data_IF_373955610740
#
_entry.id   IF_373955610740
#
_cell.length_a   1.000
_cell.length_b   1.000
_cell.length_c   1.000
_cell.angle_alpha   90.00
_cell.angle_beta   90.00
_cell.angle_gamma   90.00
#
_symmetry.space_group_name_H-M   'P 1'
#
loop_
_entity.id
_entity.type
_entity.pdbx_description
1 polymer ?
#
# COMPACT_ATOMS: atom_id res chain seq x y z
N UNK A 1 47.60 17.82 42.53
CA UNK A 1 46.71 16.24 42.51
C UNK A 1 46.16 16.72 41.16
N UNK A 2 46.07 17.20 40.54
CA UNK A 2 44.45 17.42 38.92
C UNK A 2 45.10 16.73 37.23
N UNK A 3 46.85 16.55 37.37
CA UNK A 3 46.62 16.01 36.23
C UNK A 3 47.06 14.41 35.91
N UNK A 4 47.17 13.40 37.44
CA UNK A 4 47.03 11.88 37.06
C UNK A 4 45.47 11.36 37.01
N UNK A 5 44.29 12.35 37.81
CA UNK A 5 43.25 12.05 37.29
C UNK A 5 42.81 12.43 35.63
N UNK A 6 43.23 13.51 35.13
CA UNK A 6 43.02 13.99 33.87
C UNK A 6 43.59 12.56 32.69
N UNK A 7 44.82 12.17 33.11
CA UNK A 7 45.37 10.85 32.29
C UNK A 7 44.48 9.75 32.32
N UNK A 8 44.02 9.46 33.62
CA UNK A 8 43.33 8.14 33.93
C UNK A 8 41.57 8.38 33.42
N UNK A 9 41.53 9.27 33.40
CA UNK A 9 40.19 9.52 32.64
C UNK A 9 40.10 9.37 31.04
N UNK A 10 40.78 9.97 30.76
CA UNK A 10 41.47 10.03 29.12
C UNK A 10 41.86 8.59 28.69
N UNK A 11 42.79 7.74 29.36
CA UNK A 11 42.69 6.41 29.04
C UNK A 11 41.63 5.49 29.24
N UNK A 12 40.83 5.83 30.55
CA UNK A 12 39.39 4.74 30.50
C UNK A 12 39.00 4.82 28.91
N UNK A 13 38.46 6.15 28.76
CA UNK A 13 37.46 6.51 27.57
C UNK A 13 38.21 5.71 26.15
N UNK A 14 39.39 5.89 25.95
CA UNK A 14 40.26 5.39 25.23
C UNK A 14 40.37 3.40 25.03
N UNK A 15 40.23 2.81 26.13
CA UNK A 15 40.12 1.67 26.55
C UNK A 15 38.59 1.57 26.03
N UNK A 16 37.47 1.86 26.61
CA UNK A 16 36.35 1.56 25.95
C UNK A 16 35.83 1.91 24.72
N UNK A 17 36.43 2.87 23.72
CA UNK A 17 36.11 2.85 22.84
C UNK A 17 36.73 1.60 21.99
N UNK A 18 38.22 1.47 22.36
CA UNK A 18 38.78 0.11 21.66
C UNK A 18 37.98 -1.06 21.89
N UNK A 19 38.00 -1.59 22.77
CA UNK A 19 36.84 -2.47 23.09
C UNK A 19 35.81 -2.39 22.61
N UNK A 20 35.04 -1.49 22.10
CA UNK A 20 33.59 -1.48 21.38
C UNK A 20 33.99 -1.90 19.90
N UNK A 21 34.81 -1.36 20.00
CA UNK A 21 35.33 -1.59 18.15
C UNK A 21 36.09 -3.14 18.04
N UNK A 22 36.80 -3.49 18.87
CA UNK A 22 36.88 -4.92 18.95
C UNK A 22 36.12 -5.92 18.92
N UNK A 23 35.00 -5.99 19.70
CA UNK A 23 34.02 -6.35 19.81
C UNK A 23 33.28 -6.26 18.63
N UNK A 24 32.55 -5.43 17.63
CA UNK A 24 32.03 -5.09 16.25
C UNK A 24 32.73 -5.92 15.10
N UNK A 25 33.97 -5.58 15.67
CA UNK A 25 34.71 -6.31 14.51
C UNK A 25 34.78 -7.71 14.48
N UNK A 26 35.07 -8.58 15.73
CA UNK A 26 34.84 -9.65 16.12
C UNK A 26 33.98 -10.50 16.11
N UNK A 27 32.63 -10.30 15.82
CA UNK A 27 31.22 -10.06 15.97
C UNK A 27 30.65 -10.39 14.62
N UNK A 28 31.74 -9.79 13.13
CA UNK A 28 30.94 -9.78 11.82
C UNK A 28 31.56 -10.92 11.47
N UNK A 29 31.94 -11.65 11.57
CA UNK A 29 32.67 -13.08 11.14
C UNK A 29 31.59 -13.97 11.35
N UNK A 30 30.71 -13.86 10.57
CA UNK A 30 29.79 -15.00 10.37
C UNK A 30 30.92 -16.21 9.21
N UNK A 31 30.52 -17.57 9.74
CA UNK A 31 31.42 -18.41 8.42
C UNK A 31 30.47 -18.41 7.30
N UNK A 32 31.81 -18.25 6.68
CA UNK A 32 31.44 -18.40 4.80
C UNK A 32 31.24 -19.57 4.93
N UNK A 33 29.26 -19.24 4.40
CA UNK A 33 29.06 -20.20 4.00
C UNK A 33 29.24 -20.79 2.54
N UNK A 34 29.94 -22.01 2.44
CA UNK A 34 30.33 -22.66 1.37
C UNK A 34 29.04 -23.26 1.17
N UNK A 35 28.50 -22.29 -0.53
CA UNK A 35 27.28 -22.48 -0.64
C UNK A 35 27.82 -23.64 -1.31
N UNK A 36 27.28 -24.66 -1.19
CA UNK A 36 27.56 -26.36 -1.79
C UNK A 36 26.37 -25.77 -3.14
N UNK A 37 26.26 -26.00 -4.19
CA UNK A 37 25.34 -25.89 -4.93
C UNK A 37 24.71 -26.66 -5.34
N UNK A 38 23.28 -27.05 -4.85
CA UNK A 38 22.01 -27.72 -4.83
C UNK A 38 22.07 -27.88 -6.77
N UNK A 39 22.35 -29.54 -7.12
CA UNK A 39 22.13 -29.06 -8.31
C UNK A 39 20.63 -29.01 -8.57
N UNK A 40 20.55 -28.02 -9.54
CA UNK A 40 19.02 -27.53 -10.43
C UNK A 40 18.94 -28.49 -11.18
N UNK A 41 17.43 -28.43 -11.94
CA UNK A 41 16.57 -29.77 -12.08
C UNK A 41 17.69 -29.80 -13.82
N UNK A 42 18.18 -30.98 -14.43
CA UNK A 42 19.17 -31.06 -15.59
C UNK A 42 17.96 -29.89 -16.45
N UNK A 43 19.20 -29.27 -16.81
CA UNK A 43 18.26 -28.44 -18.13
C UNK A 43 18.56 -29.48 -19.17
N UNK A 44 16.78 -29.18 -19.59
CA UNK A 44 16.96 -30.36 -20.81
C UNK A 44 17.83 -29.57 -22.26
N UNK A 45 18.47 -30.84 -22.91
CA UNK A 45 19.14 -30.24 -24.09
C UNK A 45 18.41 -29.34 -24.85
N UNK A 46 18.75 -27.98 -25.65
CA UNK A 46 18.61 -26.79 -26.59
C UNK A 46 18.41 -27.89 -27.82
N UNK A 47 16.70 -27.85 -27.81
CA UNK A 47 15.70 -28.28 -29.18
C UNK A 47 16.06 -27.51 -30.16
N UNK A 48 17.42 -28.11 -31.20
CA UNK A 48 17.32 -27.78 -32.14
C UNK A 48 16.59 -27.51 -33.25
N UNK A 49 16.10 -26.24 -33.43
CA UNK A 49 14.64 -26.14 -34.69
C UNK A 49 15.12 -26.13 -35.94
N UNK A 50 14.88 -27.22 -36.49
CA UNK A 50 15.84 -27.48 -38.13
C UNK A 50 14.70 -27.18 -38.85
N UNK A 51 13.50 -27.02 -39.10
CA UNK A 51 12.17 -26.64 -39.86
C UNK A 51 11.47 -25.56 -39.72
N UNK A 52 12.45 -24.22 -40.39
CA UNK A 52 11.91 -23.37 -40.74
C UNK A 52 11.63 -23.10 -41.96
N UNK A 53 10.47 -23.78 -42.47
CA UNK A 53 10.11 -23.31 -43.86
C UNK A 53 9.69 -21.59 -44.21
N UNK A 54 10.26 -20.91 -44.55
CA UNK A 54 10.10 -19.76 -44.99
C UNK A 54 8.43 -19.90 -45.98
N UNK A 55 7.56 -19.39 -45.74
CA UNK A 55 6.15 -19.31 -46.33
C UNK A 55 6.11 -17.96 -47.18
N UNK A 56 6.76 -17.09 -47.14
CA UNK A 56 7.47 -15.97 -48.00
C UNK A 56 7.15 -16.24 -49.33
N UNK A 57 5.62 -15.51 -49.73
CA UNK A 57 5.48 -15.65 -50.91
C UNK A 57 6.25 -14.78 -51.73
N UNK A 58 7.39 -14.95 -52.76
CA UNK A 58 7.93 -13.47 -53.21
C UNK A 58 7.00 -12.77 -54.70
N UNK A 59 6.77 -11.93 -53.89
CA UNK A 59 5.80 -11.27 -54.97
C UNK A 59 6.74 -10.86 -56.47
N UNK A 60 5.99 -11.70 -57.54
CA UNK A 60 6.50 -11.71 -59.03
C UNK A 60 5.75 -10.43 -59.29
N UNK A 61 6.77 -9.88 -59.78
CA UNK A 61 6.32 -8.25 -60.80
C UNK A 61 5.51 -9.00 -61.69
N UNK A 62 4.69 -8.40 -62.38
CA UNK A 62 3.80 -8.91 -63.98
C UNK A 62 4.57 -8.39 -64.94
N UNK A 63 5.43 -9.75 -65.53
CA UNK A 63 6.56 -9.33 -66.29
C UNK A 63 5.44 -8.77 -67.97
N UNK A 64 4.42 -7.77 -68.21
CA UNK A 64 4.34 -6.63 -69.03
C UNK A 64 4.29 -5.31 -69.07
N UNK A 65 4.74 -4.73 -68.93
CA UNK A 65 4.70 -3.18 -69.09
C UNK A 65 4.16 -3.01 -70.18
N UNK A 66 2.97 -2.21 -70.62
CA UNK A 66 2.77 -1.77 -72.19
C UNK A 66 3.10 -0.81 -72.64
N UNK A 67 3.71 -0.90 -73.53
CA UNK A 67 4.32 -0.01 -74.53
C UNK A 67 3.70 1.27 -74.62
N UNK A 68 4.20 2.43 -74.39
CA UNK A 68 3.73 4.30 -74.07
C UNK A 68 3.14 4.23 -75.47
N UNK A 69 2.13 4.38 -75.01
CA UNK A 69 0.93 5.11 -76.81
C UNK A 69 1.78 6.45 -76.94
N UNK A 70 2.30 6.65 -78.36
CA UNK A 70 3.06 8.12 -78.66
C UNK A 70 1.40 9.11 -78.16
N UNK A 71 1.80 10.33 -77.71
CA UNK A 71 0.99 11.27 -77.19
C UNK A 71 0.19 11.83 -78.66
N UNK A 72 -1.07 12.58 -78.94
CA UNK A 72 -1.52 13.08 -79.79
C UNK A 72 -1.10 14.91 -80.12
N UNK A 73 -0.64 15.11 -81.76
CA UNK A 73 0.11 15.96 -81.94
C UNK A 73 -0.97 17.33 -81.55
N UNK A 74 -1.75 17.09 -80.88
CA UNK A 74 -3.18 18.45 -80.49
C UNK A 74 -2.54 19.61 -79.55
N UNK A 75 -1.69 20.47 -79.67
CA UNK A 75 -1.42 21.47 -78.43
C UNK A 75 -2.58 21.14 -77.48
N UNK A 76 -2.33 20.84 -76.54
CA UNK A 76 -2.88 20.83 -75.58
C UNK A 76 -3.07 22.15 -74.37
N UNK A 77 -4.29 23.18 -75.02
CA UNK A 77 -4.65 24.61 -73.95
C UNK A 77 -5.04 24.33 -72.86
N UNK A 78 -4.06 25.23 -72.19
CA UNK A 78 -4.15 24.69 -70.35
C UNK A 78 -4.84 25.72 -70.07
N UNK A 79 -6.36 24.84 -69.32
CA UNK A 79 -7.50 25.87 -68.75
C UNK A 79 -6.59 26.25 -67.33
N UNK A 80 -6.52 27.45 -67.43
CA UNK A 80 -5.99 27.90 -66.07
C UNK A 80 -6.86 27.68 -65.09
N UNK A 81 -6.77 26.84 -64.39
CA UNK A 81 -7.36 26.63 -62.84
C UNK A 81 -7.60 27.95 -62.14
N UNK A 82 -8.60 28.68 -61.69
CA UNK A 82 -9.03 29.14 -61.27
C UNK A 82 -8.44 28.88 -59.81
N UNK A 83 -7.70 30.24 -58.98
CA UNK A 83 -6.79 29.72 -57.82
C UNK A 83 -8.21 30.06 -56.90
N UNK A 84 -8.60 28.71 -56.51
CA UNK A 84 -9.72 28.12 -55.64
C UNK A 84 -8.89 29.09 -54.02
N UNK A 85 -9.52 30.12 -53.42
CA UNK A 85 -8.70 30.41 -51.97
C UNK A 85 -8.63 29.14 -51.32
N UNK A 86 -7.17 28.77 -51.13
CA UNK A 86 -6.90 27.66 -49.98
C UNK A 86 -7.35 28.57 -48.95
N UNK A 87 -8.44 27.84 -48.22
CA UNK A 87 -8.92 28.33 -46.50
C UNK A 87 -7.54 27.83 -45.64
N UNK A 88 -6.88 28.88 -44.96
CA UNK A 88 -6.21 29.00 -43.76
C UNK A 88 -5.88 27.88 -43.14
N UNK A 89 -7.25 26.97 -43.08
CA UNK A 89 -7.86 25.95 -41.80
C UNK A 89 -6.76 24.89 -42.18
N UNK A 90 -5.91 24.44 -41.90
CA UNK A 90 -5.17 23.11 -42.20
C UNK A 90 -6.39 22.28 -41.17
N UNK A 91 -6.55 20.94 -40.97
CA UNK A 91 -6.96 19.81 -40.77
C UNK A 91 -6.35 19.79 -39.14
N UNK A 92 -7.32 19.99 -38.40
CA UNK A 92 -6.71 19.51 -36.89
C UNK A 92 -5.90 18.27 -37.01
N UNK A 93 -4.59 18.20 -36.63
CA UNK A 93 -4.25 17.22 -36.37
C UNK A 93 -4.90 16.10 -35.23
N UNK A 94 -5.80 15.35 -35.54
CA UNK A 94 -6.56 14.42 -34.36
C UNK A 94 -5.71 13.87 -33.58
N UNK A 95 -5.61 14.04 -32.26
CA UNK A 95 -4.80 13.23 -31.16
C UNK A 95 -5.25 12.01 -31.45
N UNK A 96 -3.85 10.95 -31.80
CA UNK A 96 -4.13 10.13 -32.05
C UNK A 96 -4.22 9.04 -30.40
N UNK A 97 -5.15 8.59 -30.54
CA UNK A 97 -5.37 7.38 -28.86
C UNK A 97 -4.36 7.22 -28.31
N UNK A 98 -3.65 7.54 -26.89
CA UNK A 98 -2.78 7.40 -25.97
C UNK A 98 -3.61 6.14 -25.62
N UNK A 99 -2.78 4.76 -25.85
CA UNK A 99 -2.96 3.42 -24.89
C UNK A 99 -2.67 4.24 -23.63
N UNK A 100 -1.70 4.96 -23.05
CA UNK A 100 -1.20 4.98 -21.57
C UNK A 100 -2.41 5.77 -20.91
N UNK A 101 -2.64 5.02 -19.69
CA UNK A 101 -3.83 4.72 -18.93
C UNK A 101 -3.14 6.33 -17.81
N UNK A 102 -4.34 6.97 -17.39
CA UNK A 102 -4.13 8.38 -16.91
C UNK A 102 -4.22 7.99 -15.57
N UNK A 103 -3.43 7.82 -14.46
CA UNK A 103 -3.68 7.60 -12.84
C UNK A 103 -4.08 8.72 -12.07
N UNK A 104 -5.27 9.18 -11.46
CA UNK A 104 -4.71 10.99 -11.15
C UNK A 104 -5.36 10.24 -9.68
N UNK A 105 -4.46 11.39 -8.60
CA UNK A 105 -5.31 10.70 -7.33
C UNK A 105 -5.11 11.93 -6.45
N UNK A 106 -6.04 12.33 -5.94
CA UNK A 106 -5.65 13.09 -4.69
C UNK A 106 -6.16 12.92 -3.04
N UNK A 107 -5.63 13.21 -2.57
CA UNK A 107 -5.64 13.28 -0.87
C UNK A 107 -6.07 14.53 -0.03
N UNK A 108 -7.37 14.89 0.11
CA UNK A 108 -8.11 15.70 0.90
C UNK A 108 -7.59 15.74 2.83
N UNK A 109 -7.43 16.57 3.24
CA UNK A 109 -7.61 16.74 4.72
C UNK A 109 -8.90 16.73 5.29
N UNK A 110 -9.49 15.75 6.25
CA UNK A 110 -10.94 15.97 6.74
C UNK A 110 -10.90 16.21 8.29
N UNK A 111 -12.37 16.06 9.07
CA UNK A 111 -11.90 16.38 10.31
C UNK A 111 -11.39 14.90 10.97
N UNK A 112 -10.75 15.08 12.40
CA UNK A 112 -10.31 13.88 12.60
C UNK A 112 -8.72 13.42 12.33
N UNK A 113 -7.84 14.29 11.75
CA UNK A 113 -7.04 13.85 11.27
C UNK A 113 -7.22 12.59 10.04
N UNK A 114 -8.30 12.53 9.33
CA UNK A 114 -8.67 11.85 8.44
C UNK A 114 -8.62 11.96 6.76
N UNK A 115 -8.19 11.66 6.10
CA UNK A 115 -8.12 11.92 5.00
C UNK A 115 -8.96 11.44 3.31
N UNK A 116 -9.76 11.83 2.77
CA UNK A 116 -10.39 11.57 1.69
C UNK A 116 -9.64 11.64 0.47
N UNK A 117 -9.25 10.20 -0.31
CA UNK A 117 -8.34 10.07 -1.05
C UNK A 117 -9.35 9.37 -2.43
N UNK A 118 -9.43 10.15 -3.28
CA UNK A 118 -10.25 10.00 -4.63
C UNK A 118 -9.16 9.27 -5.57
N UNK A 119 -9.49 8.13 -6.29
CA UNK A 119 -8.78 7.81 -7.45
C UNK A 119 -9.38 7.41 -8.78
N UNK A 120 -8.88 8.09 -10.19
CA UNK A 120 -8.91 7.62 -11.26
C UNK A 120 -8.19 7.37 -12.07
N UNK A 121 -8.85 5.66 -12.40
CA UNK A 121 -8.06 4.95 -13.73
C UNK A 121 -8.74 4.67 -14.50
N UNK A 122 -9.17 5.31 -15.42
CA UNK A 122 -10.70 4.87 -16.47
C UNK A 122 -10.23 3.44 -17.04
N UNK A 123 -9.13 3.42 -17.63
CA UNK A 123 -8.40 2.10 -17.60
C UNK A 123 -8.20 0.58 -16.89
N UNK A 124 -8.67 1.08 -16.08
CA UNK A 124 -8.81 -0.32 -14.80
C UNK A 124 -9.95 -0.53 -13.90
N UNK A 125 -10.95 0.06 -14.99
CA UNK A 125 -12.67 -0.40 -13.97
C UNK A 125 -12.56 -2.00 -13.21
N UNK A 126 -13.52 -2.16 -12.47
CA UNK A 126 -13.29 -3.45 -10.95
C UNK A 126 -11.98 -4.12 -10.94
N UNK A 127 -11.03 -3.20 -10.86
CA UNK A 127 -9.73 -3.79 -10.85
C UNK A 127 -8.93 -3.69 -9.48
N UNK A 128 -8.53 -4.29 -8.57
CA UNK A 128 -7.93 -4.86 -7.11
C UNK A 128 -6.80 -3.67 -7.31
N UNK A 129 -6.36 -2.86 -6.19
CA UNK A 129 -4.98 -1.62 -6.28
C UNK A 129 -4.99 -2.01 -5.01
N UNK A 130 -3.66 -2.06 -4.17
CA UNK A 130 -3.34 -1.97 -2.86
C UNK A 130 -2.98 -0.68 -2.62
N UNK A 131 -3.16 0.00 -1.21
CA UNK A 131 -2.86 1.20 -0.51
C UNK A 131 -2.15 1.38 -0.14
N UNK A 132 -1.39 1.83 -0.13
CA UNK A 132 0.03 2.02 0.90
C UNK A 132 -0.27 3.50 1.63
N UNK A 133 0.06 3.36 2.69
CA UNK A 133 0.36 4.76 3.91
C UNK A 133 1.48 4.43 5.11
N UNK A 134 2.19 5.09 5.17
CA UNK A 134 3.11 5.06 6.32
C UNK A 134 2.96 3.31 6.98
N UNK A 135 3.13 2.51 6.28
CA UNK A 135 3.49 0.93 6.92
C UNK A 135 2.08 0.04 7.21
N UNK A 136 0.87 0.92 6.99
CA UNK A 136 0.16 0.77 6.63
C UNK A 136 -0.54 0.03 5.04
N UNK A 137 -1.42 -0.95 4.72
CA UNK A 137 -0.99 -1.55 3.28
C UNK A 137 -2.71 -1.92 3.54
N UNK A 138 -3.59 -1.83 2.17
CA UNK A 138 -4.65 -2.39 2.59
C UNK A 138 -5.36 -2.75 0.90
N UNK A 139 -5.97 -3.56 0.30
CA UNK A 139 -6.54 -3.54 -0.77
C UNK A 139 -7.96 -3.11 -1.39
N UNK A 140 -7.88 -2.18 -1.93
CA UNK A 140 -9.04 -1.56 -2.89
C UNK A 140 -9.59 -2.00 -4.32
N UNK A 141 -10.61 -1.65 -4.62
CA UNK A 141 -11.04 -1.89 -5.91
C UNK A 141 -11.69 -0.54 -6.08
N UNK A 142 -11.11 -0.41 -8.02
CA UNK A 142 -12.20 1.07 -8.72
C UNK A 142 -13.36 0.08 -9.25
N UNK A 143 -14.43 1.32 -9.02
CA UNK A 143 -15.57 1.16 -9.77
C UNK A 143 -16.07 0.50 -11.16
N UNK A 144 -16.73 0.73 -11.87
CA UNK A 144 -16.83 0.48 -13.87
C UNK A 144 -16.33 1.24 -14.50
N UNK A 145 -16.45 2.50 -13.11
CA UNK A 145 -16.14 3.67 -14.37
C UNK A 145 -14.09 3.60 -13.76
N UNK A 146 -13.37 2.82 -13.22
CA UNK A 146 -11.90 3.30 -12.14
C UNK A 146 -11.77 3.86 -11.78
N UNK A 147 -12.66 4.76 -10.79
CA UNK A 147 -12.99 5.46 -9.98
C UNK A 147 -13.09 4.73 -8.14
N UNK A 148 -12.13 5.24 -7.25
CA UNK A 148 -12.10 5.04 -5.93
C UNK A 148 -12.15 6.27 -4.96
N UNK A 149 -12.95 6.03 -4.33
CA UNK A 149 -12.69 7.18 -2.75
C UNK A 149 -13.18 6.23 -1.81
N UNK A 150 -11.97 6.77 -0.61
CA UNK A 150 -11.63 5.78 0.51
C UNK A 150 -11.59 7.12 1.45
N UNK A 151 -11.91 6.78 2.56
CA UNK A 151 -11.59 7.99 3.53
C UNK A 151 -11.02 7.11 4.64
N UNK A 152 -9.91 7.29 5.03
CA UNK A 152 -8.52 6.63 5.56
C UNK A 152 -8.01 7.70 7.57
N UNK A 153 -7.61 7.23 7.90
CA UNK A 153 -6.87 7.71 8.75
C UNK A 153 -5.46 8.11 8.76
N UNK A 154 -4.98 8.87 8.45
CA UNK A 154 -3.45 9.45 8.63
C UNK A 154 -2.76 9.34 9.66
N UNK A 155 -1.35 8.26 9.62
CA UNK A 155 -0.72 7.61 10.37
C UNK A 155 1.16 8.88 10.58
N UNK A 156 0.60 10.11 9.96
CA UNK A 156 1.86 10.74 9.47
C UNK A 156 1.39 12.27 9.55
N UNK A 157 2.04 13.28 9.73
CA UNK A 157 1.38 14.39 9.71
C UNK A 157 1.51 14.70 8.23
N UNK A 158 3.17 14.31 7.29
CA UNK A 158 2.88 14.51 6.14
C UNK A 158 2.88 13.30 5.99
N UNK A 159 1.50 13.04 5.24
CA UNK A 159 1.07 12.05 5.09
C UNK A 159 1.14 11.92 3.54
N UNK A 160 1.74 10.60 3.03
CA UNK A 160 1.83 10.05 1.76
C UNK A 160 1.20 8.90 1.64
N UNK A 161 0.06 8.73 0.57
CA UNK A 161 -0.50 7.66 0.17
C UNK A 161 0.04 6.93 -1.60
N UNK A 162 0.20 6.28 -1.71
CA UNK A 162 0.74 5.52 -2.84
C UNK A 162 -0.39 4.41 -3.36
N UNK A 163 -1.37 4.77 -4.42
CA UNK A 163 -1.93 3.45 -5.03
C UNK A 163 -1.50 2.56 -5.74
N UNK A 164 -1.44 1.15 -5.81
CA UNK A 164 -0.09 0.52 -6.53
C UNK A 164 -1.13 -0.13 -7.40
N UNK A 165 -0.88 -0.84 -8.41
CA UNK A 165 -1.46 -1.90 -9.55
C UNK A 165 -0.95 -2.99 -10.33
N UNK A 166 -1.70 -4.03 -10.41
CA UNK A 166 -1.01 -5.24 -10.90
C UNK A 166 -0.01 -5.27 -12.10
N UNK A 167 -0.10 -4.02 -12.79
CA UNK A 167 0.53 -3.94 -14.07
C UNK A 167 1.78 -3.47 -13.94
N UNK A 168 1.87 -2.83 -12.03
CA UNK A 168 2.90 -2.00 -12.12
C UNK A 168 2.90 -0.64 -12.07
N UNK A 169 1.38 0.11 -12.85
CA UNK A 169 1.48 1.25 -12.12
C UNK A 169 0.95 2.32 -11.40
N UNK A 170 0.35 3.42 -11.40
CA UNK A 170 0.24 3.82 -9.81
C UNK A 170 0.03 5.14 -10.00
N UNK A 171 -1.17 5.89 -9.08
CA UNK A 171 -0.53 7.26 -8.40
C UNK A 171 -0.59 7.42 -7.09
N UNK A 172 0.29 8.46 -7.12
CA UNK A 172 0.81 9.19 -5.40
C UNK A 172 0.08 10.51 -5.26
N UNK A 173 0.08 10.76 -4.25
CA UNK A 173 -0.62 11.65 -3.65
C UNK A 173 -0.70 12.08 -2.23
N UNK A 174 -0.17 13.55 -1.73
CA UNK A 174 -0.08 13.61 -0.06
C UNK A 174 -0.73 14.43 0.07
N UNK A 175 -1.03 14.59 1.97
CA UNK A 175 -1.90 15.53 2.53
C UNK A 175 -0.96 15.59 3.81
N UNK A 176 -1.19 16.94 4.11
CA UNK A 176 -0.75 17.55 5.63
C UNK A 176 -1.52 17.60 6.67
N UNK A 177 -1.81 16.96 7.95
CA UNK A 177 -2.25 16.44 8.69
C UNK A 177 -2.53 17.94 10.09
N UNK A 178 -2.11 18.65 10.25
CA UNK A 178 -1.48 19.41 11.33
C UNK A 178 -2.60 18.95 12.82
N UNK A 179 -3.54 18.13 12.67
CA UNK A 179 -4.24 17.60 13.77
C UNK A 179 -4.14 16.29 14.13
N UNK A 180 -2.92 16.32 13.61
CA UNK A 180 -3.04 14.50 13.65
C UNK A 180 -2.29 14.51 15.43
N UNK A 181 -1.64 15.33 16.05
CA UNK A 181 -0.88 15.21 16.80
C UNK A 181 -2.22 15.31 18.45
N UNK A 182 -3.28 15.08 18.12
CA UNK A 182 -4.45 15.15 18.86
C UNK A 182 -4.62 14.14 18.98
N UNK A 183 -4.98 12.74 18.24
CA UNK A 183 -5.52 11.78 18.09
C UNK A 183 -4.18 10.63 18.36
N UNK A 184 -4.38 9.46 18.93
CA UNK A 184 -3.57 8.60 19.01
C UNK A 184 -4.35 7.56 17.97
N UNK A 185 -3.48 6.50 17.81
CA UNK A 185 -3.94 5.43 16.08
C UNK A 185 -3.30 4.39 16.48
N UNK A 186 -4.44 2.80 16.51
CA UNK A 186 -3.89 1.69 16.70
C UNK A 186 -4.31 0.86 15.63
N UNK A 187 -3.51 0.21 15.05
CA UNK A 187 -3.53 -0.13 13.65
C UNK A 187 -3.47 -1.91 13.59
N UNK A 188 -3.88 -2.71 12.89
CA UNK A 188 -4.10 -4.14 13.14
C UNK A 188 -4.22 -4.77 11.51
N UNK A 189 -2.78 -5.01 10.92
CA UNK A 189 -2.97 -5.15 9.59
C UNK A 189 -3.08 -6.59 9.24
N UNK A 190 -3.21 -7.07 8.21
CA UNK A 190 -3.40 -9.12 7.63
C UNK A 190 -3.73 -9.00 6.53
N UNK A 191 -3.39 -9.99 5.92
CA UNK A 191 -4.05 -10.85 4.41
C UNK A 191 -4.85 -12.10 4.51
N UNK A 192 -6.13 -11.50 3.55
CA UNK A 192 -7.08 -12.36 3.59
C UNK A 192 -8.32 -12.37 4.22
N UNK A 193 -9.13 -12.72 4.31
CA UNK A 193 -10.61 -12.50 4.89
C UNK A 193 -10.74 -11.84 6.16
N UNK A 194 -11.95 -11.65 6.76
CA UNK A 194 -12.45 -10.83 7.93
C UNK A 194 -11.79 -12.17 9.35
N UNK A 195 -11.09 -12.81 9.79
CA UNK A 195 -10.36 -13.01 10.43
C UNK A 195 -9.45 -12.40 11.88
N UNK A 196 -9.76 -11.21 11.89
CA UNK A 196 -9.00 -10.76 12.89
C UNK A 196 -9.36 -9.25 13.39
N UNK A 197 -9.58 -8.99 14.62
CA UNK A 197 -10.62 -7.83 15.20
C UNK A 197 -9.96 -7.31 16.33
N UNK A 198 -9.69 -5.94 15.91
CA UNK A 198 -9.42 -4.88 17.37
C UNK A 198 -10.68 -4.65 17.87
N UNK A 199 -10.26 -4.80 19.70
CA UNK A 199 -11.46 -4.26 20.35
C UNK A 199 -10.55 -3.22 21.26
N UNK A 200 -10.93 -2.25 21.12
CA UNK A 200 -11.28 -0.93 22.35
C UNK A 200 -11.96 -0.78 23.53
N UNK A 201 -11.61 -1.27 24.49
CA UNK A 201 -12.50 -1.47 25.86
C UNK A 201 -11.75 -0.14 26.17
N UNK A 202 -13.09 1.77 26.52
CA UNK A 202 -12.79 2.58 27.15
C UNK A 202 -13.27 2.57 27.89
N UNK A 203 -12.82 3.32 29.17
CA UNK A 203 -12.77 3.03 30.78
C UNK A 203 -13.79 2.23 31.12
N UNK A 204 -13.24 1.20 31.07
CA UNK A 204 -13.56 -0.18 31.65
C UNK A 204 -14.72 -1.09 31.04
N UNK A 205 -14.90 -0.42 30.28
CA UNK A 205 -16.02 -1.05 29.53
C UNK A 205 -15.96 -2.67 29.54
N UNK A 206 -16.54 -3.66 29.54
CA UNK A 206 -16.60 -4.82 29.59
C UNK A 206 -17.30 -5.49 27.71
N UNK A 207 -16.46 -6.72 27.29
CA UNK A 207 -17.59 -7.08 26.07
C UNK A 207 -19.06 -6.81 25.90
N UNK A 208 -18.87 -6.26 24.74
CA UNK A 208 -20.71 -5.29 24.53
C UNK A 208 -21.13 -4.72 25.24
N UNK A 209 -19.97 -3.76 26.32
CA UNK A 209 -20.62 -3.07 27.09
C UNK A 209 -20.65 -1.38 26.22
N UNK A 210 -20.89 -0.35 26.84
CA UNK A 210 -20.80 0.77 26.24
C UNK A 210 -19.32 1.29 26.44
N UNK A 211 -18.89 1.95 25.47
CA UNK A 211 -17.37 1.73 25.31
C UNK A 211 -16.60 0.85 24.99
N UNK A 212 -16.96 -0.36 24.43
CA UNK A 212 -16.45 -1.48 23.73
C UNK A 212 -16.46 -1.05 22.03
N UNK A 213 -15.36 -0.53 21.84
CA UNK A 213 -15.36 -0.10 19.98
C UNK A 213 -14.42 -1.46 19.70
N UNK A 214 -15.69 -1.84 18.43
CA UNK A 214 -14.81 -2.55 17.12
C UNK A 214 -15.65 -2.96 16.43
N UNK A 215 -15.15 -3.81 15.31
CA UNK A 215 -16.01 -3.71 13.78
C UNK A 215 -17.53 -3.70 14.33
N UNK A 216 -18.12 -4.28 15.01
CA UNK A 216 -19.70 -4.47 14.88
C UNK A 216 -20.25 -3.07 15.83
N UNK A 217 -19.29 -2.36 16.36
CA UNK A 217 -19.51 -1.56 16.88
C UNK A 217 -18.72 -0.38 16.97
N UNK A 218 -18.40 0.13 15.91
CA UNK A 218 -17.39 1.02 15.17
C UNK A 218 -17.44 2.52 15.71
N UNK A 219 -18.27 2.63 16.02
CA UNK A 219 -18.95 4.28 16.98
C UNK A 219 -18.90 5.27 15.59
N UNK A 220 -18.74 6.04 15.33
CA UNK A 220 -19.09 7.83 14.78
C UNK A 220 -17.50 8.74 15.06
N UNK A 221 -17.11 9.33 13.79
CA UNK A 221 -16.33 9.96 14.08
C UNK A 221 -16.59 11.43 14.87
N UNK A 222 -18.01 11.39 14.84
CA UNK A 222 -18.64 12.75 15.74
C UNK A 222 -18.07 12.38 17.61
N UNK A 223 -18.06 11.64 17.58
CA UNK A 223 -17.59 10.59 19.43
C UNK A 223 -16.06 10.84 19.06
N UNK A 224 -15.56 11.37 18.57
CA UNK A 224 -14.18 11.59 18.54
C UNK A 224 -13.91 13.25 18.60
N UNK A 225 -15.04 13.79 17.76
CA UNK A 225 -14.47 15.22 17.59
C UNK A 225 -15.15 15.84 19.00
N UNK A 226 -16.06 15.15 19.59
CA UNK A 226 -16.46 15.65 21.05
C UNK A 226 -15.75 15.18 21.82
N UNK A 227 -14.76 14.95 21.89
CA UNK A 227 -13.69 14.25 23.00
C UNK A 227 -14.63 13.19 24.01
N UNK A 228 -15.37 12.55 23.57
CA UNK A 228 -16.26 11.17 24.13
C UNK A 228 -16.03 9.94 23.94
N UNK A 229 -14.72 9.60 23.28
CA UNK A 229 -14.13 8.51 22.53
C UNK A 229 -13.52 8.03 21.14
N UNK A 230 -12.73 7.24 21.17
CA UNK A 230 -13.01 6.74 19.43
C UNK A 230 -13.70 6.30 19.06
N UNK A 231 -12.94 5.78 17.53
CA UNK A 231 -13.86 4.97 16.93
C UNK A 231 -12.93 4.25 16.15
N UNK A 232 -13.60 3.29 15.10
CA UNK A 232 -12.77 2.19 14.66
C UNK A 232 -12.97 2.47 12.72
N UNK A 233 -11.93 2.41 12.04
CA UNK A 233 -12.27 2.27 10.92
C UNK A 233 -11.58 1.16 10.31
N UNK A 234 -12.42 0.36 9.80
CA UNK A 234 -12.14 -1.16 8.98
C UNK A 234 -11.77 -0.49 7.51
N UNK A 235 -10.49 -0.80 6.69
CA UNK A 235 -10.26 -0.78 5.85
C UNK A 235 -9.78 -2.47 4.66
N UNK A 236 -10.31 -2.19 3.74
CA UNK A 236 -9.38 -3.58 2.58
C UNK A 236 -11.10 -3.94 2.31
N UNK A 237 -10.81 -4.79 1.05
CA UNK A 237 -12.61 -5.15 -0.12
C UNK A 237 -12.40 -6.44 1.00
N UNK A 238 -13.61 -6.53 1.70
CA UNK A 238 -14.05 -8.07 2.39
C UNK A 238 -13.98 -8.50 1.59
N UNK A 239 -14.26 -9.00 0.15
CA UNK A 239 -15.01 -9.82 -0.63
C UNK A 239 -13.52 -10.72 -1.25
N UNK A 240 -12.53 -9.97 -0.86
CA UNK A 240 -10.99 -10.36 -1.31
C UNK A 240 -10.48 -11.66 -1.02
N UNK A 241 -9.90 -13.16 -1.15
CA UNK A 241 -9.71 -13.96 -0.18
C UNK A 241 -8.27 -13.77 -0.01
N UNK A 242 -7.21 -12.98 -0.45
CA UNK A 242 -5.84 -12.66 -0.90
C UNK A 242 -5.69 -11.04 -0.30
N UNK A 243 -6.74 -10.08 -0.24
CA UNK A 243 -6.97 -9.16 -0.21
C UNK A 243 -6.41 -8.39 1.26
N UNK A 244 -5.45 -7.43 1.40
CA UNK A 244 -5.14 -6.88 2.56
C UNK A 244 -6.07 -5.76 3.11
N UNK A 245 -6.04 -6.40 4.69
CA UNK A 245 -7.02 -5.70 5.20
C UNK A 245 -6.44 -5.16 5.98
N UNK A 246 -6.94 -4.06 7.15
CA UNK A 246 -6.28 -3.21 8.36
C UNK A 246 -7.75 -2.40 9.05
N UNK A 247 -7.64 -2.67 10.14
CA UNK A 247 -8.26 -2.07 11.33
C UNK A 247 -7.62 -0.89 11.85
N UNK A 248 -8.21 0.18 12.50
CA UNK A 248 -7.21 1.14 12.60
C UNK A 248 -8.50 1.80 13.67
N UNK A 249 -8.06 2.11 14.28
CA UNK A 249 -8.58 2.54 15.93
C UNK A 249 -8.03 3.93 16.60
N UNK A 250 -9.13 5.01 16.11
CA UNK A 250 -8.55 6.22 16.39
C UNK A 250 -8.79 7.18 17.88
N UNK A 251 -8.57 7.69 18.35
CA UNK A 251 -8.85 8.08 19.91
C UNK A 251 -8.67 9.50 19.85
N UNK A 252 -9.23 10.29 20.66
CA UNK A 252 -8.85 11.73 20.48
C UNK A 252 -7.94 12.32 21.60
N UNK A 253 -6.65 11.59 21.99
CA UNK A 253 -6.16 12.13 23.37
C UNK A 253 -5.82 13.77 23.70
N UNK A 254 -5.72 14.14 22.19
CA UNK A 254 -5.71 15.64 22.50
C UNK A 254 -6.78 16.23 22.94
N UNK A 255 -7.86 15.93 23.07
CA UNK A 255 -9.32 16.64 23.16
C UNK A 255 -10.28 16.04 23.72
N UNK A 256 -9.50 15.55 24.90
CA UNK A 256 -10.25 14.21 26.02
C UNK A 256 -10.88 15.36 26.92
N UNK A 257 -12.31 14.85 27.33
CA UNK A 257 -12.76 15.31 28.38
C UNK A 257 -12.59 14.68 29.42
N UNK A 258 -12.17 13.32 29.39
CA UNK A 258 -12.36 12.65 31.00
C UNK A 258 -11.09 11.57 30.79
N UNK A 259 -10.70 11.76 32.37
CA UNK A 259 -9.42 10.70 32.38
C UNK A 259 -10.51 9.15 32.27
N UNK A 260 -9.03 8.34 32.36
CA UNK A 260 -9.58 6.83 32.01
C UNK A 260 -8.58 5.83 31.22
N UNK A 261 -9.14 4.36 31.12
CA UNK A 261 -7.78 3.97 30.19
C UNK A 261 -8.72 3.88 29.22
N UNK A 262 -7.99 3.25 28.06
CA UNK A 262 -8.70 2.20 26.91
C UNK A 262 -7.53 0.91 27.11
N UNK A 263 -7.98 -0.34 27.35
CA UNK A 263 -7.67 -1.37 27.36
C UNK A 263 -7.91 -2.22 25.45
N UNK A 264 -6.32 -2.46 25.21
CA UNK A 264 -6.86 -3.54 23.75
C UNK A 264 -6.74 -4.66 23.82
N UNK A 265 -7.89 -5.10 23.03
CA UNK A 265 -7.54 -6.98 22.59
C UNK A 265 -7.36 -6.92 21.41
N UNK A 266 -7.07 -8.38 20.91
CA UNK A 266 -7.60 -8.51 19.35
C UNK A 266 -7.38 -10.40 19.25
N UNK A 267 -8.11 -10.27 18.66
CA UNK A 267 -8.65 -11.51 18.23
C UNK A 267 -8.54 -11.94 17.02
N UNK A 268 -8.05 -13.48 16.67
CA UNK A 268 -8.15 -13.84 15.66
C UNK A 268 -8.98 -15.41 15.52
N UNK A 269 -9.95 -14.97 14.69
CA UNK A 269 -10.74 -16.80 14.39
C UNK A 269 -10.57 -17.37 13.48
N UNK A 270 -10.23 -18.44 14.35
CA UNK A 270 -10.25 -20.01 13.29
C UNK A 270 -11.16 -20.06 12.44
N UNK A 271 -10.35 -19.78 11.04
CA UNK A 271 -11.42 -20.45 10.19
C UNK A 271 -10.71 -21.51 9.17
N UNK A 272 -11.76 -22.10 7.89
CA UNK A 272 -10.94 -22.83 7.01
C UNK A 272 -10.00 -22.25 6.31
N UNK A 273 -9.71 -21.43 5.97
CA UNK A 273 -8.63 -20.26 5.57
C UNK A 273 -7.19 -19.91 6.00
N UNK A 274 -6.92 -20.26 7.50
CA UNK A 274 -6.33 -19.69 8.47
C UNK A 274 -6.04 -21.24 9.27
N UNK A 275 -6.92 -22.54 9.25
CA UNK A 275 -6.31 -23.23 10.22
C UNK A 275 -5.43 -23.96 10.24
N UNK A 276 -4.38 -24.92 11.16
CA UNK A 276 -3.45 -25.41 10.96
C UNK A 276 -2.30 -25.20 9.87
N UNK A 277 -2.24 -23.64 10.18
CA UNK A 277 -0.75 -23.41 9.91
C UNK A 277 -0.60 -21.93 10.78
N UNK A 278 0.54 -21.07 10.45
CA UNK A 278 0.93 -19.94 10.36
C UNK A 278 -0.16 -18.39 10.01
N UNK A 279 -0.21 -17.65 11.19
CA UNK A 279 -1.46 -16.66 10.60
C UNK A 279 -0.33 -15.49 11.00
N UNK A 280 -0.01 -14.73 9.86
CA UNK A 280 0.35 -13.66 9.63
C UNK A 280 0.14 -12.16 10.00
N UNK A 281 0.10 -11.09 10.82
CA UNK A 281 -0.78 -10.11 11.03
C UNK A 281 0.74 -8.76 11.70
N UNK A 282 0.25 -7.87 11.60
CA UNK A 282 1.17 -6.77 11.85
C UNK A 282 0.31 -5.57 12.40
N UNK A 283 1.01 -4.99 13.47
CA UNK A 283 0.19 -4.02 13.93
C UNK A 283 1.48 -2.55 14.28
N UNK A 284 0.60 -1.54 14.09
CA UNK A 284 1.48 -0.45 14.15
C UNK A 284 0.53 1.12 15.46
N UNK A 285 1.09 1.45 15.92
CA UNK A 285 0.60 2.37 16.89
C UNK A 285 0.92 3.86 16.57
N UNK A 286 0.92 5.19 16.46
CA UNK A 286 1.33 6.27 17.25
C UNK A 286 1.99 6.25 18.48
N UNK A 287 3.23 7.11 18.48
CA UNK A 287 3.97 7.25 19.94
C UNK A 287 4.40 8.54 19.62
N UNK A 288 4.98 9.37 20.53
CA UNK A 288 5.61 10.28 20.92
C UNK A 288 6.29 10.94 20.24
N UNK A 289 6.87 9.24 19.53
CA UNK A 289 9.02 9.51 19.31
C UNK A 289 8.46 8.76 17.82
N UNK A 290 7.51 8.46 16.89
CA UNK A 290 6.74 8.09 15.59
C UNK A 290 6.06 6.69 15.88
N UNK A 291 6.03 5.94 14.74
CA UNK A 291 5.38 4.89 14.72
C UNK A 291 6.03 3.95 15.48
N UNK A 292 5.41 2.82 15.75
CA UNK A 292 5.93 1.81 16.27
C UNK A 292 5.20 0.76 15.91
N UNK A 293 6.21 -0.15 14.83
CA UNK A 293 5.93 -1.34 14.11
C UNK A 293 5.86 -2.57 14.79
N UNK A 294 5.52 -3.68 14.67
CA UNK A 294 5.54 -4.91 15.42
C UNK A 294 4.47 -6.13 14.49
N UNK A 295 5.90 -7.32 14.18
CA UNK A 295 5.21 -8.10 13.57
C UNK A 295 4.50 -9.00 14.48
N UNK A 296 3.59 -9.59 13.53
CA UNK A 296 2.82 -10.94 14.54
C UNK A 296 2.84 -12.50 14.15
N UNK A 297 3.30 -13.30 13.96
CA UNK A 297 3.51 -14.78 14.09
C UNK A 297 2.30 -15.45 15.01
N UNK A 298 1.35 -16.22 14.00
CA UNK A 298 0.41 -16.70 15.48
C UNK A 298 -0.11 -18.13 14.62
N UNK A 299 0.52 -19.31 14.94
CA UNK A 299 0.47 -20.52 15.42
C UNK A 299 -1.49 -20.93 15.05
N UNK A 300 -1.66 -20.94 14.11
CA UNK A 300 -3.42 -21.26 14.00
C UNK A 300 -3.41 -22.97 14.99
N UNK A 301 -4.65 -22.93 15.58
CA UNK A 301 -4.72 -23.84 15.74
C UNK A 301 -5.11 -25.06 14.89
N UNK A 302 -5.43 -26.42 15.33
CA UNK A 302 -6.29 -27.31 14.34
C UNK A 302 -7.71 -26.80 13.54
N UNK A 303 -7.80 -27.70 12.67
CA UNK A 303 -9.11 -27.36 11.81
C UNK A 303 -10.70 -27.50 12.83
N UNK A 304 -10.40 -28.47 13.89
CA UNK A 304 -11.13 -28.84 14.70
C UNK A 304 -11.75 -27.82 15.42
N UNK A 305 -10.87 -26.58 15.78
CA UNK A 305 -11.28 -25.37 16.24
C UNK A 305 -11.75 -24.12 15.82
N UNK A 306 -12.46 -24.54 14.48
CA UNK A 306 -13.06 -23.54 13.32
C UNK A 306 -14.31 -22.68 14.15
N UNK A 307 -14.33 -21.45 14.58
CA UNK A 307 -14.92 -20.66 15.46
C UNK A 307 -14.69 -20.27 16.47
N UNK A 308 -13.62 -21.24 17.26
CA UNK A 308 -12.79 -20.48 18.24
C UNK A 308 -11.97 -19.02 17.82
N UNK A 309 -11.68 -18.14 19.04
CA UNK A 309 -11.03 -17.65 19.04
C UNK A 309 -9.63 -17.29 19.92
N UNK A 310 -8.60 -16.50 18.92
CA UNK A 310 -7.09 -16.78 19.92
C UNK A 310 -7.56 -15.24 20.55
N UNK A 311 -6.99 -14.95 21.60
CA UNK A 311 -6.93 -13.86 22.14
C UNK A 311 -5.38 -13.13 22.21
N UNK A 312 -4.97 -12.37 21.84
CA UNK A 312 -3.60 -11.21 21.53
C UNK A 312 -3.82 -10.91 22.96
N UNK A 313 -2.95 -10.66 23.72
CA UNK A 313 -3.06 -9.68 24.74
C UNK A 313 -1.48 -9.04 24.80
N UNK A 314 -1.65 -7.69 25.36
CA UNK A 314 -0.31 -7.00 25.37
C UNK A 314 -0.07 -6.04 23.81
N UNK A 315 -0.61 -6.30 22.82
CA UNK A 315 -0.20 -5.78 21.63
C UNK A 315 -0.15 -4.91 21.34
N UNK A 316 -0.66 -3.78 22.15
CA UNK A 316 -0.62 -2.59 22.38
C UNK A 316 -0.90 -2.28 23.91
N UNK A 317 0.17 -1.25 24.27
CA UNK A 317 0.25 -0.38 24.94
C UNK A 317 -1.45 -0.22 25.24
N UNK A 318 -1.54 -0.64 26.87
CA UNK A 318 -3.28 0.30 27.56
C UNK A 318 -2.73 1.72 27.25
N UNK A 319 -3.99 2.91 26.98
CA UNK A 319 -4.32 4.18 26.70
C UNK A 319 -3.95 4.89 28.01
N UNK A 320 -2.95 5.49 28.62
CA UNK A 320 -3.54 6.46 30.23
C UNK A 320 -4.29 7.40 29.68
N UNK A 321 -5.47 8.25 29.95
CA UNK A 321 -5.89 9.07 29.44
C UNK A 321 -5.83 9.66 30.87
N UNK A 322 -5.54 11.11 30.83
CA UNK A 322 -5.32 12.32 31.67
C UNK A 322 -5.87 13.54 31.01
N UNK A 323 -7.01 14.10 31.28
CA UNK A 323 -7.34 14.97 31.10
C UNK A 323 -6.55 16.84 31.26
N UNK A 324 -6.49 17.27 30.62
CA UNK A 324 -6.02 18.92 30.52
C UNK A 324 -6.49 19.78 31.82
#
# INVERSE_FOLDING_TARGET
>A
MSKARRYITAGGTLACALGIGYFMQAGAQSPAQNATAIPGPALEAPVEITQIELTSAGAVPPMTAPEPVALPATPVTLAVAEDVPLTDTLPEEEIAPSFACDYIMEARAQAAAMVEVTLSAPCQPNTNFTLHHNGMMFTAVTDDQGESTLTIPALAEAAVFIAAFEDGEGAISTATMDTLALYDRFVVQWRGGEVLHLHAFEYGAEFGGSGHVWANASEDMTRALKGEGGFLTSLGEPNLDQGLRAEVYTFPTGAMLQDGVVHFQVEAEVTDANCSRDFEAQSIATSAEGLVVQDIVLAMPDCEGIGDFLVLKNLFNDLKIASN
#
